data_IF_520280314658
#
_entry.id   IF_520280314658
#
_cell.length_a   1.000
_cell.length_b   1.000
_cell.length_c   1.000
_cell.angle_alpha   90.00
_cell.angle_beta   90.00
_cell.angle_gamma   90.00
#
_symmetry.space_group_name_H-M   'P 1'
#
loop_
_entity.id
_entity.type
_entity.pdbx_description
1 polymer ?
#
# COMPACT_ATOMS: atom_id res chain seq x y z
N UNK A 1 -33.70 -1.56 -39.57
CA UNK A 1 -32.63 -2.14 -39.48
C UNK A 1 -31.63 -1.18 -39.20
N UNK A 2 -31.03 -0.88 -37.96
CA UNK A 2 -30.09 -0.04 -37.72
C UNK A 2 -28.81 -0.86 -36.97
N UNK A 3 -27.56 -1.24 -37.82
CA UNK A 3 -26.68 -1.21 -37.54
C UNK A 3 -25.70 -0.47 -36.49
N UNK A 4 -26.39 -0.43 -35.15
CA UNK A 4 -25.00 0.75 -34.19
C UNK A 4 -23.49 0.22 -34.68
N UNK A 5 -23.03 0.82 -34.99
CA UNK A 5 -21.33 0.47 -35.21
C UNK A 5 -20.63 0.44 -34.23
N UNK A 6 -19.70 -0.47 -33.57
CA UNK A 6 -19.35 -0.58 -32.37
C UNK A 6 -17.40 0.59 -31.86
N UNK A 7 -17.95 1.73 -32.30
CA UNK A 7 -16.41 2.77 -32.53
C UNK A 7 -16.52 3.21 -31.13
N UNK A 8 -16.94 3.23 -30.27
CA UNK A 8 -16.44 3.73 -29.38
C UNK A 8 -15.80 2.95 -28.03
N UNK A 9 -15.46 1.74 -28.24
CA UNK A 9 -14.83 1.21 -27.87
C UNK A 9 -12.96 0.99 -28.05
N UNK A 10 -13.04 0.82 -29.40
CA UNK A 10 -11.43 0.92 -30.27
C UNK A 10 -10.91 2.23 -30.15
N UNK A 11 -11.98 3.45 -30.03
CA UNK A 11 -11.32 4.40 -29.58
C UNK A 11 -10.54 4.56 -28.22
N UNK A 12 -11.29 4.57 -27.49
CA UNK A 12 -11.17 4.50 -26.11
C UNK A 12 -9.96 3.38 -25.54
N UNK A 13 -9.55 2.46 -26.07
CA UNK A 13 -8.69 1.47 -25.98
C UNK A 13 -7.45 2.30 -27.01
N UNK A 14 -7.31 3.12 -28.34
CA UNK A 14 -6.27 4.08 -28.47
C UNK A 14 -6.24 4.82 -27.93
N UNK A 15 -7.40 5.49 -27.16
CA UNK A 15 -6.46 6.24 -25.93
C UNK A 15 -5.94 6.06 -24.84
N UNK A 16 -6.17 5.33 -23.91
CA UNK A 16 -5.91 4.24 -23.29
C UNK A 16 -4.72 4.12 -23.54
N UNK A 17 -4.05 3.58 -24.60
CA UNK A 17 -2.99 2.93 -25.26
C UNK A 17 -1.69 3.91 -25.67
N UNK A 18 -2.14 5.40 -26.11
CA UNK A 18 -1.43 6.39 -26.14
C UNK A 18 -1.45 6.83 -24.94
N UNK A 19 -2.07 7.32 -23.95
CA UNK A 19 -1.64 7.41 -22.43
C UNK A 19 -0.95 6.43 -21.69
N UNK A 20 -0.67 5.50 -21.73
CA UNK A 20 0.45 4.56 -21.43
C UNK A 20 1.45 4.62 -22.03
N UNK A 21 2.06 4.43 -23.02
CA UNK A 21 2.72 4.92 -23.71
C UNK A 21 3.49 6.32 -23.59
N UNK A 22 2.81 7.26 -23.45
CA UNK A 22 3.19 8.86 -23.13
C UNK A 22 3.66 9.05 -21.71
N UNK A 23 2.48 8.03 -20.84
CA UNK A 23 3.28 8.01 -19.33
C UNK A 23 4.64 7.01 -19.03
N UNK A 24 5.24 5.92 -20.00
CA UNK A 24 6.15 5.26 -20.15
C UNK A 24 7.44 6.22 -20.49
N UNK A 25 7.18 6.86 -21.09
CA UNK A 25 8.46 7.55 -22.72
C UNK A 25 8.50 8.99 -21.08
N UNK A 26 7.89 9.53 -20.29
CA UNK A 26 7.83 10.23 -20.00
C UNK A 26 8.50 10.06 -18.60
N UNK A 27 8.21 8.84 -18.11
CA UNK A 27 8.75 7.95 -16.92
C UNK A 27 10.06 7.39 -16.99
N UNK A 28 10.20 7.05 -18.58
CA UNK A 28 11.87 6.67 -18.83
C UNK A 28 12.84 7.96 -18.83
N UNK A 29 12.17 9.05 -19.26
CA UNK A 29 12.93 10.26 -19.40
C UNK A 29 13.57 10.99 -18.22
N UNK A 30 11.91 11.01 -16.67
CA UNK A 30 12.55 11.16 -15.75
C UNK A 30 13.69 10.15 -15.13
N UNK A 31 13.49 8.96 -14.91
CA UNK A 31 14.30 7.93 -14.97
C UNK A 31 15.19 8.36 -15.08
N UNK A 32 15.95 8.77 -16.19
CA UNK A 32 17.19 9.00 -16.96
C UNK A 32 17.85 10.25 -16.54
N UNK A 33 17.24 11.62 -16.42
CA UNK A 33 17.66 12.49 -16.06
C UNK A 33 17.95 12.33 -14.58
N UNK A 34 16.56 12.05 -13.42
CA UNK A 34 17.48 11.95 -12.10
C UNK A 34 18.09 11.08 -12.07
N UNK A 35 18.45 9.88 -12.64
CA UNK A 35 19.53 8.69 -12.41
C UNK A 35 20.66 9.93 -12.73
N UNK A 36 21.30 10.42 -13.32
CA UNK A 36 22.28 11.33 -14.53
C UNK A 36 22.63 12.66 -13.32
N UNK A 37 21.49 13.25 -12.21
CA UNK A 37 21.72 13.87 -11.34
C UNK A 37 21.94 13.56 -10.10
N UNK A 38 22.14 12.16 -9.79
CA UNK A 38 22.16 11.35 -8.90
C UNK A 38 23.72 11.10 -9.45
N UNK A 39 23.99 10.61 -10.07
CA UNK A 39 25.12 9.88 -10.25
C UNK A 39 26.20 11.11 -10.65
N UNK A 40 26.33 12.05 -10.85
CA UNK A 40 27.27 13.21 -11.17
C UNK A 40 27.31 13.86 -9.59
N UNK A 41 26.35 13.63 -8.25
CA UNK A 41 26.62 14.28 -7.06
C UNK A 41 27.26 13.18 -6.33
N UNK A 42 27.26 11.96 -6.56
CA UNK A 42 27.77 10.46 -5.85
C UNK A 42 29.56 10.77 -6.84
N UNK A 43 29.75 10.89 -8.11
CA UNK A 43 30.74 11.25 -8.74
C UNK A 43 31.65 12.43 -7.95
N UNK A 44 31.01 13.30 -7.41
CA UNK A 44 31.07 14.57 -7.33
C UNK A 44 32.15 14.72 -5.46
N UNK A 45 31.24 13.44 -5.18
CA UNK A 45 31.35 12.93 -3.36
C UNK A 45 32.44 12.02 -3.66
N UNK A 46 32.89 11.21 -4.78
CA UNK A 46 34.03 10.31 -5.05
C UNK A 46 35.15 10.97 -4.92
N UNK A 47 35.01 11.99 -5.88
CA UNK A 47 36.21 12.80 -5.95
C UNK A 47 36.85 13.98 -4.66
N UNK A 48 35.67 14.28 -3.63
CA UNK A 48 36.14 14.72 -2.21
C UNK A 48 36.93 13.70 -1.59
N UNK A 49 36.66 12.50 -1.80
CA UNK A 49 37.61 11.02 -0.92
C UNK A 49 38.58 11.02 -2.00
N UNK A 50 38.87 11.46 -2.62
CA UNK A 50 40.23 11.15 -3.51
C UNK A 50 40.30 10.31 -4.46
N UNK A 51 39.06 10.00 -5.29
CA UNK A 51 38.58 9.25 -5.99
C UNK A 51 39.39 10.02 -7.15
N UNK A 52 40.16 9.37 -8.44
CA UNK A 52 40.24 10.26 -9.69
C UNK A 52 40.27 9.36 -10.92
N UNK A 53 40.13 10.27 -11.81
CA UNK A 53 39.42 9.57 -13.24
C UNK A 53 38.38 8.36 -12.93
N UNK A 54 38.92 7.75 -13.99
CA UNK A 54 37.60 6.25 -14.38
C UNK A 54 37.37 5.87 -13.03
N UNK A 55 38.25 5.56 -11.80
CA UNK A 55 37.37 5.13 -10.68
C UNK A 55 36.53 6.10 -9.59
N UNK A 56 36.30 7.61 -9.99
CA UNK A 56 35.54 8.27 -9.11
C UNK A 56 34.14 7.89 -10.33
N UNK A 57 34.15 7.60 -11.46
CA UNK A 57 33.10 7.29 -12.08
C UNK A 57 32.59 5.62 -11.88
N UNK A 58 33.10 4.36 -11.60
CA UNK A 58 33.27 3.42 -10.98
C UNK A 58 32.39 3.22 -10.03
N UNK A 59 32.71 3.84 -8.99
CA UNK A 59 32.04 3.77 -7.81
C UNK A 59 30.53 4.53 -7.63
N UNK A 60 29.62 5.07 -8.05
CA UNK A 60 28.67 5.31 -8.02
C UNK A 60 27.90 3.89 -8.84
N UNK A 61 28.89 3.47 -10.08
CA UNK A 61 28.47 2.10 -10.85
C UNK A 61 28.56 1.19 -9.88
N UNK A 62 29.15 0.93 -8.76
CA UNK A 62 29.03 0.01 -7.77
C UNK A 62 27.83 0.03 -7.00
N UNK A 63 27.22 1.09 -6.45
CA UNK A 63 25.94 1.60 -6.20
C UNK A 63 24.71 0.58 -6.91
N UNK A 64 24.87 1.65 -8.19
CA UNK A 64 23.71 0.89 -9.44
C UNK A 64 23.77 -0.78 -9.34
N UNK A 65 25.02 -0.99 -9.96
CA UNK A 65 25.20 -2.59 -9.53
C UNK A 65 24.44 -3.03 -8.61
N UNK A 66 24.16 -2.71 -7.44
CA UNK A 66 23.54 -3.58 -6.06
C UNK A 66 21.72 -3.54 -7.05
N UNK A 67 21.46 -2.26 -7.48
CA UNK A 67 20.11 -2.17 -7.34
C UNK A 67 19.50 -2.78 -8.75
N UNK A 68 20.79 -2.92 -9.90
CA UNK A 68 20.50 -3.72 -10.84
C UNK A 68 20.84 -5.45 -10.67
N UNK A 69 21.36 -5.72 -10.22
CA UNK A 69 21.46 -7.25 -9.67
C UNK A 69 19.99 -7.42 -8.84
N UNK A 70 19.83 -6.65 -7.74
CA UNK A 70 18.81 -7.24 -6.66
C UNK A 70 17.18 -7.33 -7.49
N UNK A 71 17.16 -6.14 -8.30
CA UNK A 71 15.77 -6.01 -9.57
C UNK A 71 16.13 -7.37 -10.54
N UNK A 72 16.70 -7.77 -11.15
CA UNK A 72 16.99 -8.61 -11.89
C UNK A 72 16.77 -9.82 -11.43
N UNK A 73 17.24 -10.01 -9.58
CA UNK A 73 16.74 -11.38 -8.92
C UNK A 73 14.93 -11.27 -8.53
N UNK A 74 15.06 -10.11 -8.44
CA UNK A 74 13.35 -10.01 -7.56
C UNK A 74 12.77 -10.46 -8.76
N UNK A 75 12.62 -10.01 -10.02
CA UNK A 75 11.88 -10.19 -10.95
C UNK A 75 12.43 -11.96 -11.75
N UNK A 76 13.62 -12.34 -11.38
CA UNK A 76 13.42 -13.54 -11.65
C UNK A 76 12.59 -14.47 -10.43
N UNK A 77 12.38 -14.21 -9.45
CA UNK A 77 11.73 -14.76 -7.92
C UNK A 77 10.49 -14.43 -8.63
N UNK A 78 10.01 -13.37 -8.96
CA UNK A 78 9.07 -13.24 -9.07
C UNK A 78 8.54 -13.79 -10.53
N UNK A 79 9.15 -14.38 -11.42
CA UNK A 79 8.91 -15.23 -12.78
C UNK A 79 8.77 -16.54 -12.18
N UNK A 80 9.27 -17.08 -11.06
CA UNK A 80 9.33 -18.46 -10.18
C UNK A 80 7.91 -18.15 -9.42
N UNK A 81 7.36 -17.14 -8.87
CA UNK A 81 6.39 -17.23 -7.89
C UNK A 81 6.97 -17.22 -6.76
N UNK A 82 8.36 -16.91 -6.21
CA UNK A 82 8.23 -16.76 -5.15
C UNK A 82 9.23 -15.28 -4.58
N UNK A 83 9.33 -15.04 -3.16
CA UNK A 83 10.21 -14.12 -2.68
C UNK A 83 11.25 -14.82 -1.96
N UNK A 84 12.20 -13.50 -3.11
CA UNK A 84 13.64 -13.49 -2.38
C UNK A 84 13.92 -12.60 -1.49
N UNK A 85 14.14 -12.69 -0.49
CA UNK A 85 14.79 -11.63 0.74
C UNK A 85 15.84 -11.17 0.55
N UNK A 86 16.96 -11.80 0.25
CA UNK A 86 18.44 -11.14 -0.42
C UNK A 86 17.84 -10.26 -1.52
N UNK A 87 17.70 -10.71 -2.75
CA UNK A 87 17.40 -9.91 -3.74
C UNK A 87 16.56 -8.28 -2.83
N UNK A 88 15.37 -8.71 -2.34
CA UNK A 88 14.86 -7.15 -1.83
C UNK A 88 15.98 -6.54 -1.36
N UNK A 89 16.64 -7.34 -0.10
CA UNK A 89 17.87 -6.58 0.81
C UNK A 89 19.10 -5.69 0.03
N UNK A 90 18.78 -6.07 -1.51
CA UNK A 90 20.45 -5.26 -2.68
C UNK A 90 19.66 -4.21 -2.80
N UNK A 91 18.04 -4.35 -3.26
CA UNK A 91 17.59 -3.52 -4.04
C UNK A 91 17.67 -2.43 -2.98
N UNK A 92 17.09 -2.77 -1.84
CA UNK A 92 16.83 -1.93 -0.86
C UNK A 92 18.18 -1.29 0.03
N UNK A 93 19.03 -1.76 -0.51
CA UNK A 93 20.42 -1.39 0.50
C UNK A 93 20.94 -0.35 -0.43
N UNK A 94 20.86 -0.75 -2.18
CA UNK A 94 21.32 0.54 -3.32
C UNK A 94 20.50 1.30 -3.08
N UNK A 95 19.37 1.63 -2.93
CA UNK A 95 18.24 2.27 -3.41
C UNK A 95 18.25 3.66 -1.81
N UNK A 96 18.24 2.67 -0.95
CA UNK A 96 18.55 3.65 0.71
C UNK A 96 20.25 4.23 0.41
N UNK A 97 20.83 3.63 0.18
CA UNK A 97 22.14 4.29 0.10
C UNK A 97 22.87 5.40 -1.41
N UNK A 98 22.05 5.28 -2.25
CA UNK A 98 22.07 5.97 -2.97
C UNK A 98 21.59 7.62 -2.73
N UNK A 99 20.24 7.65 -2.45
CA UNK A 99 19.56 8.54 -1.57
C UNK A 99 20.29 9.27 -0.36
N UNK A 100 20.78 8.47 0.92
CA UNK A 100 21.57 8.52 2.00
C UNK A 100 23.17 9.59 0.91
N UNK A 101 23.51 8.92 0.37
CA UNK A 101 24.95 9.42 -0.03
C UNK A 101 24.45 10.48 -0.89
N UNK A 102 23.52 10.79 -1.81
CA UNK A 102 23.23 12.37 -1.95
C UNK A 102 22.78 12.62 -1.28
N UNK A 103 22.61 13.01 -0.61
CA UNK A 103 22.24 13.70 0.94
C UNK A 103 23.24 14.10 1.63
N UNK A 104 24.80 13.12 1.56
CA UNK A 104 25.82 13.42 2.25
C UNK A 104 26.58 14.32 1.29
N UNK A 105 26.81 14.03 -0.34
CA UNK A 105 27.39 14.98 -1.09
C UNK A 105 27.12 15.95 -0.99
N UNK A 106 26.28 17.13 -1.04
CA UNK A 106 25.88 18.84 -0.46
C UNK A 106 26.21 18.61 1.10
N UNK A 107 27.19 18.05 1.61
CA UNK A 107 27.69 17.98 3.27
C UNK A 107 26.61 18.37 4.10
N UNK A 108 27.23 18.43 5.65
CA UNK A 108 26.25 18.47 6.60
C UNK A 108 25.54 19.95 7.35
N UNK A 109 26.99 20.93 6.63
CA UNK A 109 26.62 22.19 7.12
C UNK A 109 25.14 22.98 6.04
N UNK A 110 25.30 22.08 5.38
CA UNK A 110 24.13 23.08 4.57
C UNK A 110 22.77 22.95 4.93
N UNK A 111 21.50 23.94 4.80
CA UNK A 111 20.05 24.01 5.38
C UNK A 111 19.57 22.70 5.06
N UNK A 112 18.44 21.92 5.55
CA UNK A 112 17.31 20.98 5.55
C UNK A 112 16.80 21.23 4.20
N UNK A 113 16.61 21.91 3.35
CA UNK A 113 15.91 22.57 2.04
C UNK A 113 17.02 21.82 1.03
N UNK A 114 18.10 22.19 1.12
CA UNK A 114 19.15 21.99 0.47
C UNK A 114 19.45 20.05 0.56
N UNK A 115 19.42 19.82 1.41
CA UNK A 115 19.65 18.00 2.09
C UNK A 115 18.34 17.52 1.21
N UNK A 116 16.82 17.75 1.19
CA UNK A 116 15.99 17.54 0.30
C UNK A 116 15.97 17.28 -0.77
N UNK A 117 16.47 18.64 -1.51
CA UNK A 117 16.83 18.92 -2.89
C UNK A 117 17.24 17.54 -3.44
N UNK A 118 18.43 17.40 -2.48
CA UNK A 118 19.80 16.57 -2.55
C UNK A 118 19.20 14.94 -2.94
N UNK A 119 18.38 15.00 -2.01
CA UNK A 119 17.61 13.37 -2.29
C UNK A 119 16.25 13.37 -3.24
N UNK A 120 16.09 14.20 -4.00
CA UNK A 120 14.56 14.25 -5.04
C UNK A 120 14.79 13.40 -6.32
N UNK A 121 16.50 13.90 -6.61
CA UNK A 121 16.78 12.97 -7.49
C UNK A 121 16.71 10.81 -7.61
N UNK A 122 17.63 10.63 -6.42
CA UNK A 122 17.63 8.93 -6.85
C UNK A 122 16.14 8.68 -6.04
N UNK A 123 15.47 9.65 -5.19
CA UNK A 123 13.89 9.17 -4.79
C UNK A 123 13.12 9.43 -5.92
N UNK A 124 13.20 10.18 -7.05
CA UNK A 124 12.37 10.20 -7.89
C UNK A 124 12.71 8.81 -9.22
N UNK A 125 13.92 8.91 -9.35
CA UNK A 125 14.34 7.68 -10.16
C UNK A 125 13.83 6.79 -9.38
N UNK A 126 13.63 6.14 -8.50
CA UNK A 126 12.90 4.71 -7.95
C UNK A 126 11.49 4.80 -7.98
N UNK A 127 10.60 5.79 -7.65
CA UNK A 127 9.36 6.03 -7.99
C UNK A 127 8.77 5.50 -9.22
N UNK A 128 9.63 6.54 -10.24
CA UNK A 128 9.26 6.52 -11.97
C UNK A 128 9.79 5.11 -12.29
N UNK A 129 10.88 4.30 -11.44
CA UNK A 129 11.10 3.01 -12.23
C UNK A 129 9.80 1.65 -11.56
N UNK A 130 9.84 2.27 -9.73
CA UNK A 130 8.22 1.63 -9.52
C UNK A 130 6.86 1.90 -10.32
N UNK A 131 6.67 2.71 -10.81
CA UNK A 131 5.98 2.84 -11.80
C UNK A 131 5.81 2.37 -13.00
N UNK A 132 7.25 2.51 -13.72
CA UNK A 132 7.46 2.03 -15.00
C UNK A 132 7.06 -0.06 -14.61
N UNK A 133 7.86 -0.47 -13.94
CA UNK A 133 7.58 -1.58 -13.47
C UNK A 133 6.16 -2.25 -13.41
N UNK A 134 5.38 -1.45 -12.23
CA UNK A 134 3.86 -1.73 -12.49
C UNK A 134 3.38 -2.02 -13.86
N UNK A 135 3.64 -0.22 -14.02
CA UNK A 135 3.32 -0.85 -15.93
C UNK A 135 3.39 -1.50 -16.59
N UNK A 136 4.64 -2.32 -16.67
CA UNK A 136 5.39 -3.26 -17.37
C UNK A 136 4.74 -4.79 -17.31
N UNK A 137 4.49 -4.91 -15.70
CA UNK A 137 4.02 -6.15 -15.08
C UNK A 137 2.73 -6.43 -15.25
N UNK A 138 1.72 -5.06 -15.17
CA UNK A 138 0.34 -5.52 -15.72
C UNK A 138 -0.02 -5.25 -17.37
N UNK A 139 1.09 -5.08 -17.85
CA UNK A 139 1.26 -5.15 -19.72
C UNK A 139 1.51 -6.86 -19.59
N UNK A 140 2.21 -7.51 -19.25
CA UNK A 140 3.33 -8.81 -19.86
C UNK A 140 2.38 -9.69 -18.94
N UNK A 141 1.64 -9.88 -17.66
CA UNK A 141 0.91 -10.73 -17.15
C UNK A 141 -0.80 -10.87 -16.96
N UNK A 142 -1.04 -9.76 -18.21
CA UNK A 142 -2.45 -9.24 -18.04
C UNK A 142 -2.92 -8.76 -17.21
N UNK A 143 -4.17 -8.45 -16.11
CA UNK A 143 -4.38 -7.85 -14.91
C UNK A 143 -3.94 -9.50 -13.90
N UNK A 144 -2.85 -9.26 -13.18
CA UNK A 144 -2.87 -9.68 -12.17
C UNK A 144 -3.63 -10.14 -11.22
N UNK A 145 -4.54 -11.09 -11.33
CA UNK A 145 -5.81 -11.59 -10.45
C UNK A 145 -4.68 -11.59 -9.33
N UNK A 146 -4.73 -10.62 -8.56
CA UNK A 146 -4.51 -10.46 -7.07
C UNK A 146 -4.57 -11.99 -6.01
N UNK A 147 -3.59 -12.16 -5.64
CA UNK A 147 -3.68 -13.60 -5.32
C UNK A 147 -4.74 -13.17 -4.19
N UNK A 148 -5.73 -14.38 -5.14
CA UNK A 148 -7.10 -14.71 -4.00
C UNK A 148 -6.53 -15.26 -2.46
N UNK A 149 -6.48 -14.58 -1.75
CA UNK A 149 -6.10 -15.43 -0.18
C UNK A 149 -7.26 -17.11 -0.48
N UNK A 150 -6.55 -18.06 -0.42
CA UNK A 150 -7.44 -19.31 -0.75
C UNK A 150 -8.27 -19.44 -0.47
N UNK A 151 -9.37 -19.44 -1.97
CA UNK A 151 -10.95 -19.63 -1.91
C UNK A 151 -10.66 -20.77 -1.15
N UNK A 152 -11.43 -20.47 0.06
CA UNK A 152 -11.68 -21.86 1.02
C UNK A 152 -13.46 -23.04 -0.06
N UNK A 153 -12.34 -23.72 -0.40
CA UNK A 153 -13.32 -24.88 -1.33
C UNK A 153 -14.42 -25.16 -0.23
N UNK A 154 -16.03 -24.29 -0.53
CA UNK A 154 -16.88 -24.56 -0.07
C UNK A 154 -17.13 -26.44 -0.44
N UNK A 155 -17.24 -27.22 1.02
CA UNK A 155 -17.61 -27.95 1.09
C UNK A 155 -18.95 -28.39 0.48
N UNK A 156 -19.41 -29.20 -0.82
CA UNK A 156 -20.87 -29.94 -0.93
C UNK A 156 -21.12 -30.63 0.09
N UNK A 157 -22.83 -29.85 0.43
CA UNK A 157 -23.16 -31.07 1.58
C UNK A 157 -23.80 -32.20 0.88
N UNK A 158 -23.02 -32.99 1.75
CA UNK A 158 -23.64 -34.56 1.81
C UNK A 158 -24.61 -34.93 2.92
N UNK A 159 -25.71 -34.89 2.28
CA UNK A 159 -26.67 -35.47 2.99
C UNK A 159 -26.55 -36.55 4.01
N UNK A 160 -26.46 -36.98 5.59
CA UNK A 160 -26.24 -37.62 6.19
C UNK A 160 -27.75 -37.64 6.79
N UNK A 161 -28.66 -38.60 6.67
CA UNK A 161 -30.17 -38.30 7.37
C UNK A 161 -29.69 -38.92 8.70
N UNK A 162 -29.80 -38.20 9.87
CA UNK A 162 -30.18 -38.85 11.80
C UNK A 162 -30.90 -39.58 11.95
N UNK A 163 -31.14 -40.56 11.86
CA UNK A 163 -31.99 -41.64 13.09
C UNK A 163 -31.69 -41.51 14.34
N UNK A 164 -32.49 -41.00 15.21
CA UNK A 164 -32.66 -40.57 16.34
C UNK A 164 -32.38 -41.82 17.67
N UNK A 165 -31.82 -40.95 18.66
CA UNK A 165 -32.25 -42.46 19.69
C UNK A 165 -32.61 -41.46 20.72
N UNK A 166 -33.72 -41.67 20.95
CA UNK A 166 -34.09 -40.65 22.90
C UNK A 166 -33.51 -41.44 23.85
N UNK A 167 -33.52 -40.73 24.86
CA UNK A 167 -33.94 -39.39 25.54
C UNK A 167 -33.44 -39.67 27.18
N UNK A 168 -33.04 -38.69 27.70
CA UNK A 168 -33.30 -37.93 29.35
C UNK A 168 -32.69 -37.07 29.74
N UNK A 169 -33.39 -35.82 29.92
CA UNK A 169 -33.76 -35.31 31.08
C UNK A 169 -32.51 -34.30 30.96
N UNK A 170 -32.55 -33.10 30.69
CA UNK A 170 -31.73 -31.60 31.37
C UNK A 170 -31.83 -31.57 32.79
N UNK A 171 -30.67 -30.83 33.54
CA UNK A 171 -30.48 -29.54 33.47
C UNK A 171 -29.36 -29.36 33.99
N UNK A 172 -28.72 -28.14 34.15
CA UNK A 172 -28.89 -26.26 33.84
C UNK A 172 -27.59 -26.64 32.89
N UNK A 173 -27.69 -25.50 31.47
CA UNK A 173 -26.81 -25.34 30.45
C UNK A 173 -25.87 -23.88 31.51
N UNK A 174 -24.44 -24.45 31.19
CA UNK A 174 -23.16 -23.75 31.62
C UNK A 174 -23.48 -23.21 30.58
N UNK A 175 -22.71 -21.57 31.02
CA UNK A 175 -22.97 -19.96 30.54
C UNK A 175 -21.67 -20.80 29.32
N UNK A 176 -22.59 -19.82 28.53
CA UNK A 176 -21.58 -19.38 27.18
C UNK A 176 -20.48 -19.37 27.21
N UNK A 177 -19.18 -19.58 26.80
CA UNK A 177 -18.05 -18.97 26.99
C UNK A 177 -18.07 -17.61 26.18
N UNK A 178 -17.76 -16.60 26.54
CA UNK A 178 -17.80 -14.92 25.58
C UNK A 178 -17.03 -15.07 24.58
N UNK A 179 -17.46 -14.71 23.65
CA UNK A 179 -16.91 -14.56 22.27
C UNK A 179 -15.67 -13.66 22.46
N UNK A 180 -14.52 -14.41 21.73
CA UNK A 180 -13.27 -13.35 21.58
C UNK A 180 -13.23 -12.02 20.96
N UNK A 181 -12.75 -11.04 21.89
CA UNK A 181 -12.42 -9.75 21.05
C UNK A 181 -12.06 -9.42 19.66
N UNK A 182 -12.99 -8.66 18.74
CA UNK A 182 -12.21 -8.35 17.77
C UNK A 182 -10.69 -7.60 17.97
N UNK A 183 -9.83 -7.98 17.40
CA UNK A 183 -8.59 -7.49 17.44
C UNK A 183 -8.87 -6.19 16.50
N UNK A 184 -8.63 -4.51 16.60
CA UNK A 184 -8.23 -3.56 15.77
C UNK A 184 -6.99 -3.47 15.60
N UNK A 185 -6.77 -2.40 14.25
CA UNK A 185 -5.36 -2.13 13.95
C UNK A 185 -5.40 -0.74 14.86
N UNK A 186 -5.87 -0.32 15.13
CA UNK A 186 -5.60 1.25 15.99
C UNK A 186 -6.83 0.94 17.25
N UNK A 187 -6.10 1.09 18.58
CA UNK A 187 -7.19 1.29 19.62
C UNK A 187 -8.28 2.15 19.85
N UNK A 188 -7.97 3.60 18.61
CA UNK A 188 -9.06 4.70 18.30
C UNK A 188 -10.12 3.59 17.52
N UNK A 189 -9.96 2.61 16.98
CA UNK A 189 -11.23 1.88 16.32
C UNK A 189 -12.58 0.93 17.47
N UNK A 190 -11.68 0.40 18.77
CA UNK A 190 -12.65 -0.13 20.07
C UNK A 190 -13.32 0.71 20.46
N UNK A 191 -12.73 2.35 20.45
CA UNK A 191 -13.78 3.75 21.17
C UNK A 191 -14.80 3.49 20.12
N UNK A 192 -14.43 3.77 18.83
CA UNK A 192 -15.79 4.21 17.84
C UNK A 192 -16.54 2.77 17.94
N UNK A 193 -16.11 1.54 17.77
CA UNK A 193 -16.99 0.10 18.57
C UNK A 193 -18.05 0.73 19.50
N UNK A 194 -17.22 0.78 20.53
CA UNK A 194 -18.46 1.13 21.99
C UNK A 194 -19.91 1.75 21.69
N UNK A 195 -19.65 2.98 20.51
CA UNK A 195 -20.72 4.05 20.13
C UNK A 195 -21.81 3.04 19.20
N UNK A 196 -21.48 2.00 18.95
CA UNK A 196 -22.84 1.68 18.55
C UNK A 196 -23.56 0.25 19.25
N UNK A 197 -22.65 0.03 20.50
CA UNK A 197 -23.42 -0.24 21.63
C UNK A 197 -24.42 -0.09 21.93
N UNK A 198 -24.80 0.78 21.65
CA UNK A 198 -26.10 1.81 21.62
C UNK A 198 -27.11 1.36 20.38
N UNK A 199 -27.14 0.81 19.32
CA UNK A 199 -27.84 0.38 18.82
C UNK A 199 -28.32 1.04 17.35
N UNK A 200 -27.59 2.34 17.45
CA UNK A 200 -27.14 3.00 16.63
C UNK A 200 -26.07 3.32 15.64
N UNK A 201 -25.95 3.76 14.48
CA UNK A 201 -24.77 4.03 13.62
C UNK A 201 -24.23 5.40 14.39
N UNK A 202 -23.15 5.76 14.94
CA UNK A 202 -22.91 7.20 14.95
C UNK A 202 -22.53 8.27 14.29
N UNK A 203 -22.57 9.14 14.50
CA UNK A 203 -22.14 10.50 13.53
C UNK A 203 -20.38 10.88 13.88
N UNK A 204 -19.94 11.63 12.74
CA UNK A 204 -19.19 12.09 12.89
C UNK A 204 -18.42 13.22 14.40
N UNK A 205 -19.74 14.00 14.77
CA UNK A 205 -19.45 14.65 15.74
C UNK A 205 -19.52 13.73 16.81
N UNK A 206 -20.62 12.77 17.22
CA UNK A 206 -20.21 12.02 18.37
C UNK A 206 -18.87 10.89 18.33
N UNK A 207 -18.76 10.91 17.25
CA UNK A 207 -16.94 10.15 17.07
C UNK A 207 -15.71 11.09 17.51
N UNK A 208 -16.32 12.05 17.10
CA UNK A 208 -15.15 13.51 17.46
C UNK A 208 -15.38 13.30 18.83
N UNK A 209 -16.14 13.67 19.40
CA UNK A 209 -16.20 13.54 20.92
C UNK A 209 -15.66 13.09 22.03
N UNK A 210 -16.23 11.27 21.75
CA UNK A 210 -15.65 10.37 21.98
C UNK A 210 -13.90 10.21 21.92
N UNK A 211 -13.31 10.73 20.72
CA UNK A 211 -12.38 10.38 21.03
C UNK A 211 -11.07 11.57 21.28
N UNK A 212 -11.85 12.88 21.61
CA UNK A 212 -10.95 13.86 22.31
C UNK A 212 -11.56 13.36 24.04
N UNK A 213 -12.99 13.03 24.67
CA UNK A 213 -12.76 12.37 25.66
C UNK A 213 -11.84 11.35 26.12
N UNK A 214 -11.28 10.39 25.71
CA UNK A 214 -10.65 9.46 25.35
C UNK A 214 -9.22 9.96 25.49
N UNK A 215 -8.52 11.19 24.84
CA UNK A 215 -7.15 12.02 25.09
C UNK A 215 -6.79 11.96 24.07
N UNK A 216 -7.22 11.73 22.71
CA UNK A 216 -6.33 11.81 21.43
C UNK A 216 -6.77 13.04 20.68
N UNK A 217 -7.40 13.78 21.46
CA UNK A 217 -7.52 15.24 20.69
C UNK A 217 -8.11 15.44 19.64
N UNK A 218 -7.69 17.24 18.89
CA UNK A 218 -8.58 17.04 17.81
C UNK A 218 -8.32 16.18 16.55
N UNK A 219 -9.13 15.50 16.10
CA UNK A 219 -9.20 14.29 14.89
C UNK A 219 -9.61 14.79 13.88
N UNK A 220 -9.34 14.89 12.29
CA UNK A 220 -9.70 15.33 10.93
C UNK A 220 -11.22 14.65 10.73
N UNK A 221 -11.97 14.58 10.29
CA UNK A 221 -13.40 14.38 9.73
C UNK A 221 -12.98 12.99 8.89
N UNK A 222 -12.31 13.07 8.17
CA UNK A 222 -11.87 12.39 6.76
C UNK A 222 -10.87 11.08 7.65
N UNK A 223 -9.96 11.16 8.46
CA UNK A 223 -9.80 10.08 9.76
C UNK A 223 -10.53 9.28 10.29
N UNK A 224 -11.46 9.93 11.07
CA UNK A 224 -12.50 9.49 11.56
C UNK A 224 -13.51 8.70 10.91
N UNK A 225 -14.08 9.20 10.03
CA UNK A 225 -15.49 8.57 9.25
C UNK A 225 -14.46 7.72 7.85
N UNK A 226 -13.62 7.96 7.53
CA UNK A 226 -12.90 7.06 6.39
C UNK A 226 -11.88 6.52 7.13
N UNK A 227 -11.28 6.67 8.18
CA UNK A 227 -10.38 5.28 7.99
C UNK A 227 -11.04 5.04 9.44
N UNK A 228 -10.87 5.23 10.30
CA UNK A 228 -11.48 4.44 11.91
C UNK A 228 -12.88 3.88 12.23
N UNK A 229 -13.75 4.39 11.39
CA UNK A 229 -15.46 3.83 11.25
C UNK A 229 -14.90 3.15 10.21
N UNK A 230 -14.66 3.00 9.00
CA UNK A 230 -14.56 2.13 7.47
C UNK A 230 -13.37 1.08 8.77
N UNK A 231 -12.99 0.76 9.67
CA UNK A 231 -12.39 -0.72 9.86
C UNK A 231 -12.81 -1.28 10.54
N UNK A 232 -14.36 -0.07 11.46
CA UNK A 232 -15.24 -1.09 12.46
C UNK A 232 -16.31 -2.03 11.62
N UNK A 233 -16.47 -1.13 10.62
CA UNK A 233 -17.75 -1.06 9.89
C UNK A 233 -16.73 -2.58 8.78
N UNK A 234 -16.05 -2.83 8.33
CA UNK A 234 -15.11 -3.45 7.21
C UNK A 234 -14.79 -5.15 8.74
N UNK A 235 -14.56 -4.48 9.40
CA UNK A 235 -14.30 -5.97 10.30
C UNK A 235 -15.78 -6.34 10.97
N UNK A 236 -16.82 -5.46 10.71
CA UNK A 236 -18.24 -6.22 11.92
C UNK A 236 -19.03 -5.53 10.55
N UNK A 237 -19.20 -6.44 9.70
CA UNK A 237 -20.36 -5.59 8.69
C UNK A 237 -21.97 -5.41 9.26
N UNK A 238 -22.15 -6.12 9.95
CA UNK A 238 -23.68 -6.36 10.87
C UNK A 238 -23.61 -4.22 11.40
N UNK A 239 -22.75 -3.87 12.03
CA UNK A 239 -22.46 -2.32 12.16
C UNK A 239 -23.16 -1.14 10.93
N UNK A 240 -23.01 -1.58 9.65
CA UNK A 240 -23.30 -1.07 8.76
C UNK A 240 -24.54 -0.50 8.74
N UNK A 241 -25.47 -1.62 9.07
CA UNK A 241 -27.01 -1.91 8.82
C UNK A 241 -27.91 -1.13 9.62
N UNK A 242 -27.03 -0.49 10.68
CA UNK A 242 -27.49 0.13 12.14
C UNK A 242 -28.21 1.36 11.77
N UNK A 243 -29.38 1.97 12.17
CA UNK A 243 -30.25 3.13 12.01
C UNK A 243 -28.92 4.70 12.40
N UNK A 244 -29.05 5.74 11.35
CA UNK A 244 -28.14 6.55 11.63
C UNK A 244 -28.61 7.26 13.19
N UNK A 245 -27.82 7.47 13.78
CA UNK A 245 -28.11 8.13 15.25
C UNK A 245 -29.04 9.44 14.93
N UNK A 246 -30.31 10.09 15.59
CA UNK A 246 -30.76 11.08 15.29
C UNK A 246 -30.13 12.28 15.85
N UNK A 247 -29.35 13.35 15.09
CA UNK A 247 -28.95 14.80 15.48
C UNK A 247 -29.82 15.29 16.10
N UNK A 248 -29.55 15.30 16.89
CA UNK A 248 -30.23 16.21 17.98
C UNK A 248 -29.90 17.55 17.31
N UNK A 249 -31.05 18.10 16.61
CA UNK A 249 -30.34 19.22 16.32
C UNK A 249 -31.24 20.72 17.47
N UNK A 250 -29.57 21.00 17.95
CA UNK A 250 -29.56 21.98 18.51
C UNK A 250 -30.49 23.74 18.27
N UNK A 251 -31.48 23.72 19.13
CA UNK A 251 -32.22 24.70 19.02
C UNK A 251 -31.42 26.03 19.80
#
# INVERSE_FOLDING_TARGET
MAITHPTGHVDRQRAVLGLTIGAALVTIALTAVAFWLSYEALHDLATTHHLTGVRAWAWPATLDAFVVSGELLVLRASLLRRLDWLAMILVASGSAGSIVLNVVSVGAAVDRTTQVVAAIPPTAALLAFTALMRQLYRALVGRPDVPQPPRAERPTPVDVELTAVNALVLPPKPAAPPALPVAYSDPRCAIIRRLYDGGTRPGTGTMRAALEQAGYGTLSDGLIRGTLRAEVERLEPLLETYPPEKQLRAA
#
